data_IF_080308343360
#
_entry.id   IF_080308343360
#
_cell.length_a   1.000
_cell.length_b   1.000
_cell.length_c   1.000
_cell.angle_alpha   90.00
_cell.angle_beta   90.00
_cell.angle_gamma   90.00
#
_symmetry.space_group_name_H-M   'P 1'
#
loop_
_entity.id
_entity.type
_entity.pdbx_description
1 polymer ?
#
# COMPACT_ATOMS: atom_id res chain seq x y z
N UNK A 1 -32.95 23.47 17.58
CA UNK A 1 -31.41 24.36 17.47
C UNK A 1 -30.62 24.77 16.11
N UNK A 2 -30.55 26.38 16.43
CA UNK A 2 -30.08 27.04 15.12
C UNK A 2 -28.53 26.39 14.85
N UNK A 3 -28.21 26.49 13.25
CA UNK A 3 -27.46 25.87 12.57
C UNK A 3 -25.77 26.02 13.07
N UNK A 4 -25.16 25.43 13.84
CA UNK A 4 -23.72 25.83 14.15
C UNK A 4 -23.27 26.59 13.11
N UNK A 5 -22.25 27.78 13.44
CA UNK A 5 -21.26 28.54 13.03
C UNK A 5 -20.15 27.73 11.62
N UNK A 6 -19.43 28.15 10.36
CA UNK A 6 -18.79 27.30 9.79
C UNK A 6 -17.15 26.79 11.20
N UNK A 7 -16.93 27.98 11.99
CA UNK A 7 -15.89 28.39 12.29
C UNK A 7 -15.76 26.95 13.75
N UNK A 8 -17.21 27.04 14.30
CA UNK A 8 -17.95 25.88 14.48
C UNK A 8 -17.58 24.13 14.36
N UNK A 9 -18.26 24.33 12.93
CA UNK A 9 -17.95 23.14 12.51
C UNK A 9 -16.65 22.64 12.44
N UNK A 10 -15.82 23.49 11.42
CA UNK A 10 -14.31 22.83 11.54
C UNK A 10 -13.75 22.44 12.90
N UNK A 11 -13.78 23.52 13.94
CA UNK A 11 -13.31 23.22 15.11
C UNK A 11 -13.72 22.14 15.86
N UNK A 12 -15.21 21.73 15.48
CA UNK A 12 -15.22 20.14 16.29
C UNK A 12 -14.44 18.93 14.95
N UNK A 13 -14.62 19.00 13.55
CA UNK A 13 -14.03 18.20 12.98
C UNK A 13 -12.50 18.02 13.09
N UNK A 14 -11.37 19.40 13.45
CA UNK A 14 -10.35 18.83 14.11
C UNK A 14 -10.22 18.32 15.00
N UNK A 15 -11.18 18.63 16.49
CA UNK A 15 -11.00 17.71 17.92
C UNK A 15 -11.46 16.35 17.05
N UNK A 16 -12.68 15.84 16.44
CA UNK A 16 -12.48 14.59 16.27
C UNK A 16 -11.48 14.04 15.24
N UNK A 17 -10.73 14.80 14.55
CA UNK A 17 -9.29 14.16 14.03
C UNK A 17 -8.11 14.13 14.62
N UNK A 18 -8.10 15.16 15.49
CA UNK A 18 -7.25 14.87 16.58
C UNK A 18 -7.33 13.25 17.62
N UNK A 19 -8.60 13.42 17.92
CA UNK A 19 -8.71 11.69 18.65
C UNK A 19 -8.69 10.90 17.99
N UNK A 20 -8.45 10.39 16.67
CA UNK A 20 -8.49 9.45 15.77
C UNK A 20 -7.33 9.73 15.78
N UNK A 21 -6.12 10.64 15.61
CA UNK A 21 -5.08 10.34 15.26
C UNK A 21 -4.44 9.98 16.64
N UNK A 22 -4.97 10.41 17.74
CA UNK A 22 -4.19 10.05 19.17
C UNK A 22 -4.69 8.43 19.44
N UNK A 23 -5.55 8.10 19.41
CA UNK A 23 -6.08 6.85 19.86
C UNK A 23 -5.65 5.77 18.38
N UNK A 24 -5.12 5.96 17.40
CA UNK A 24 -4.41 4.88 15.95
C UNK A 24 -5.66 4.45 15.75
N UNK A 25 -6.81 4.59 15.77
CA UNK A 25 -8.07 4.86 15.17
C UNK A 25 -8.65 5.21 13.53
N UNK A 26 -9.01 3.77 12.76
CA UNK A 26 -9.16 4.53 11.50
C UNK A 26 -10.66 4.75 11.34
N UNK A 27 -11.57 4.44 12.08
CA UNK A 27 -12.94 5.29 12.29
C UNK A 27 -12.79 5.46 13.59
N UNK A 28 -14.28 6.38 13.89
CA UNK A 28 -14.93 6.65 14.91
C UNK A 28 -16.09 5.87 14.89
N UNK A 29 -16.40 5.54 16.09
CA UNK A 29 -17.76 4.65 16.44
C UNK A 29 -18.52 5.18 17.78
N UNK A 30 -19.61 5.66 17.51
CA UNK A 30 -20.66 6.20 19.06
C UNK A 30 -20.88 7.26 19.12
N UNK A 31 -21.96 7.73 20.10
CA UNK A 31 -22.70 8.82 19.91
C UNK A 31 -22.67 10.03 19.66
N UNK A 32 -21.31 10.64 20.17
CA UNK A 32 -20.69 11.55 19.40
C UNK A 32 -20.38 12.07 18.12
N UNK A 33 -20.01 10.88 16.76
CA UNK A 33 -19.95 11.16 15.49
C UNK A 33 -21.18 11.33 15.27
N UNK A 34 -22.43 10.83 15.96
CA UNK A 34 -23.65 10.99 14.95
C UNK A 34 -24.33 12.03 15.43
N UNK A 35 -23.87 13.19 16.63
CA UNK A 35 -24.49 14.30 17.15
C UNK A 35 -23.70 14.88 16.40
N UNK A 36 -22.21 14.87 16.02
CA UNK A 36 -21.70 15.56 14.85
C UNK A 36 -21.65 15.80 13.28
N UNK A 37 -22.40 14.13 12.77
CA UNK A 37 -23.19 14.29 11.44
C UNK A 37 -24.15 14.85 11.55
N UNK A 38 -25.12 15.10 12.39
CA UNK A 38 -26.48 15.78 12.34
C UNK A 38 -26.12 17.27 12.89
N UNK A 39 -25.45 18.02 13.27
CA UNK A 39 -24.90 19.11 13.02
C UNK A 39 -24.33 19.62 11.98
N UNK A 40 -23.71 18.84 11.45
CA UNK A 40 -22.48 19.18 10.08
C UNK A 40 -24.05 19.02 9.02
N UNK A 41 -24.93 17.80 9.19
CA UNK A 41 -26.03 18.17 7.99
C UNK A 41 -27.06 18.93 8.21
N UNK A 42 -26.80 19.65 9.39
CA UNK A 42 -28.02 20.58 9.44
C UNK A 42 -27.30 21.99 9.16
N UNK A 43 -26.03 22.23 9.11
CA UNK A 43 -25.42 23.37 9.17
C UNK A 43 -24.44 23.64 7.82
N UNK A 44 -24.32 22.62 7.11
CA UNK A 44 -23.72 22.42 5.84
C UNK A 44 -24.60 23.17 4.48
N UNK A 45 -25.89 23.26 4.34
CA UNK A 45 -27.04 24.03 3.73
C UNK A 45 -26.73 25.55 3.72
N UNK A 46 -26.35 25.99 4.76
CA UNK A 46 -26.22 27.59 5.14
C UNK A 46 -24.92 28.10 4.93
N UNK A 47 -23.86 27.12 4.67
CA UNK A 47 -22.65 27.40 4.78
C UNK A 47 -21.88 27.58 3.37
N UNK A 48 -22.73 26.65 2.65
CA UNK A 48 -22.28 25.59 1.36
C UNK A 48 -21.79 26.63 0.58
N UNK A 49 -21.98 28.37 0.25
CA UNK A 49 -21.62 28.60 -0.58
C UNK A 49 -20.43 29.33 0.11
N UNK A 50 -20.17 29.54 1.33
CA UNK A 50 -19.17 30.42 2.24
C UNK A 50 -18.14 29.17 2.30
N UNK A 51 -18.08 28.10 1.83
CA UNK A 51 -16.89 27.09 2.03
C UNK A 51 -15.69 27.44 0.97
N UNK A 52 -15.10 27.28 1.46
CA UNK A 52 -13.17 27.07 0.69
C UNK A 52 -12.65 25.95 0.48
N UNK A 53 -11.54 25.44 -0.28
CA UNK A 53 -11.18 24.54 -0.30
C UNK A 53 -10.76 23.62 0.95
N UNK A 54 -10.33 24.74 1.69
CA UNK A 54 -9.55 23.80 3.25
C UNK A 54 -10.61 23.45 4.27
N UNK A 55 -12.08 24.06 3.83
CA UNK A 55 -12.73 23.81 4.86
C UNK A 55 -13.61 22.59 4.39
N UNK A 56 -13.55 22.56 3.29
CA UNK A 56 -13.86 21.19 2.23
C UNK A 56 -13.15 20.32 2.82
N UNK A 57 -11.82 19.92 2.55
CA UNK A 57 -10.92 18.94 2.70
C UNK A 57 -10.95 18.19 4.56
N UNK A 58 -11.07 19.60 5.22
CA UNK A 58 -10.89 19.02 6.61
C UNK A 58 -12.75 18.31 6.79
N UNK A 59 -13.69 18.93 6.25
CA UNK A 59 -15.13 18.74 6.73
C UNK A 59 -15.05 17.31 6.03
N UNK A 60 -14.64 17.02 4.65
CA UNK A 60 -14.87 16.15 3.97
C UNK A 60 -13.96 14.88 4.47
N UNK A 61 -12.90 15.06 5.36
CA UNK A 61 -12.06 13.89 6.13
C UNK A 61 -12.80 13.49 7.43
N UNK A 62 -13.57 14.68 8.30
CA UNK A 62 -14.19 14.41 9.16
C UNK A 62 -15.26 13.54 8.86
N UNK A 63 -15.82 14.26 8.52
CA UNK A 63 -17.54 12.99 7.47
C UNK A 63 -17.02 11.67 7.11
N UNK A 64 -15.99 11.33 6.02
CA UNK A 64 -15.76 10.57 5.84
C UNK A 64 -15.08 9.09 6.79
N UNK A 65 -14.53 10.09 7.88
CA UNK A 65 -14.14 8.89 9.50
C UNK A 65 -15.11 8.74 10.18
N UNK A 66 -16.26 9.33 10.17
CA UNK A 66 -17.22 9.25 11.07
C UNK A 66 -18.41 8.14 10.95
N UNK A 67 -18.81 8.24 9.72
CA UNK A 67 -19.92 7.19 9.54
C UNK A 67 -19.58 6.83 7.86
N UNK A 68 -20.57 5.69 7.39
CA UNK A 68 -20.80 5.43 6.51
C UNK A 68 -22.27 6.15 5.81
N UNK A 69 -22.94 6.52 7.14
CA UNK A 69 -24.16 7.11 6.90
C UNK A 69 -23.82 8.53 6.16
N UNK A 70 -22.88 9.27 6.31
CA UNK A 70 -22.62 10.26 5.99
C UNK A 70 -22.66 10.91 4.62
N UNK A 71 -23.05 9.58 3.64
CA UNK A 71 -23.05 10.09 1.89
C UNK A 71 -23.67 11.20 1.57
N UNK A 72 -24.76 12.20 2.25
CA UNK A 72 -25.48 13.09 1.93
C UNK A 72 -24.58 14.42 1.90
N UNK A 73 -23.58 14.20 3.38
CA UNK A 73 -23.13 15.35 3.98
C UNK A 73 -21.68 15.21 2.92
N UNK A 74 -21.24 14.27 2.78
CA UNK A 74 -20.29 14.23 1.53
C UNK A 74 -20.56 14.41 0.11
N UNK A 75 -21.77 14.05 -0.37
CA UNK A 75 -22.12 14.40 -1.77
C UNK A 75 -22.14 15.83 -1.50
N UNK A 76 -22.78 16.53 -1.06
CA UNK A 76 -22.62 18.06 -0.89
C UNK A 76 -21.15 18.86 -0.97
N UNK A 77 -20.72 18.03 -0.02
CA UNK A 77 -18.93 18.79 -0.14
C UNK A 77 -18.15 18.46 -1.44
N UNK A 78 -18.19 16.95 -1.85
CA UNK A 78 -17.76 16.73 -3.60
C UNK A 78 -18.69 17.94 -3.98
N UNK A 79 -19.80 17.83 -4.33
CA UNK A 79 -20.35 18.97 -5.32
C UNK A 79 -20.10 20.56 -5.21
N UNK A 80 -19.52 20.89 -3.70
CA UNK A 80 -19.07 22.46 -3.77
C UNK A 80 -17.85 22.60 -4.02
N UNK A 81 -16.44 21.24 -3.89
CA UNK A 81 -15.62 21.22 -4.47
C UNK A 81 -15.34 21.64 -6.37
N UNK A 82 -16.47 20.72 -6.76
CA UNK A 82 -16.31 20.46 -8.36
C UNK A 82 -16.72 22.16 -8.73
N UNK A 83 -17.59 22.79 -7.62
CA UNK A 83 -18.20 24.42 -7.71
C UNK A 83 -16.73 25.17 -7.92
N UNK A 84 -15.85 24.98 -6.76
CA UNK A 84 -14.64 25.88 -6.41
C UNK A 84 -13.97 25.87 -7.37
N UNK A 85 -13.63 24.22 -8.13
CA UNK A 85 -13.00 24.57 -9.06
C UNK A 85 -13.41 24.96 -10.62
N UNK A 86 -14.17 24.61 -11.34
CA UNK A 86 -15.03 25.08 -12.49
C UNK A 86 -14.83 26.45 -12.38
N UNK A 87 -15.40 27.43 -10.82
CA UNK A 87 -15.01 29.01 -11.23
C UNK A 87 -13.70 29.20 -11.25
N UNK A 88 -13.11 28.40 -10.82
CA UNK A 88 -11.47 29.14 -10.61
C UNK A 88 -10.99 29.25 -12.65
N UNK A 89 -11.54 27.66 -13.15
CA UNK A 89 -10.86 28.05 -14.70
C UNK A 89 -12.03 28.75 -15.15
N UNK A 90 -13.22 28.42 -15.13
CA UNK A 90 -13.82 30.15 -15.79
C UNK A 90 -13.12 31.51 -15.37
N UNK A 91 -12.25 31.57 -14.51
CA UNK A 91 -11.95 33.10 -14.25
C UNK A 91 -10.46 33.26 -14.61
N UNK A 92 -9.85 32.03 -14.87
CA UNK A 92 -8.44 31.75 -16.20
C UNK A 92 -8.87 31.79 -17.25
N UNK A 93 -9.87 31.30 -18.09
CA UNK A 93 -10.19 31.51 -19.22
C UNK A 93 -10.64 32.79 -19.75
N UNK A 94 -11.41 33.92 -18.84
CA UNK A 94 -11.54 35.04 -18.99
C UNK A 94 -10.21 36.20 -18.81
N UNK A 95 -9.06 35.81 -18.79
CA UNK A 95 -7.91 36.10 -18.27
C UNK A 95 -6.43 36.09 -19.13
N UNK A 96 -7.01 36.82 -20.82
CA UNK A 96 -6.55 36.67 -21.53
C UNK A 96 -4.63 36.84 -21.48
N UNK A 97 -3.75 36.57 -21.84
CA UNK A 97 -2.33 36.89 -22.35
C UNK A 97 -1.80 37.40 -21.14
N UNK A 98 -0.89 37.29 -20.20
CA UNK A 98 0.30 37.76 -19.98
C UNK A 98 0.94 37.57 -18.71
N UNK A 99 0.28 36.45 -18.15
CA UNK A 99 0.72 36.19 -16.58
C UNK A 99 1.15 33.95 -16.12
N UNK A 100 2.25 33.98 -15.79
CA UNK A 100 2.45 32.46 -15.74
C UNK A 100 1.85 31.52 -15.16
N UNK A 101 1.50 30.17 -15.42
CA UNK A 101 0.93 29.23 -15.66
C UNK A 101 -0.08 29.07 -13.85
N UNK A 102 -1.45 29.18 -14.03
CA UNK A 102 -2.05 30.05 -12.90
C UNK A 102 -1.43 28.61 -11.84
N UNK A 103 -1.63 29.02 -10.69
CA UNK A 103 -1.43 28.07 -9.47
C UNK A 103 -2.53 26.93 -9.52
N UNK A 104 -2.55 25.88 -9.29
CA UNK A 104 -3.51 24.76 -8.91
C UNK A 104 -4.62 25.34 -8.23
N UNK A 105 -5.78 24.86 -8.71
CA UNK A 105 -7.41 24.91 -7.65
C UNK A 105 -6.84 24.52 -6.25
N UNK A 106 -6.41 23.05 -6.30
CA UNK A 106 -5.98 22.34 -5.12
C UNK A 106 -4.51 22.47 -5.02
N UNK A 107 -4.05 22.61 -3.48
CA UNK A 107 -2.82 22.61 -3.33
C UNK A 107 -2.62 20.97 -3.14
N UNK A 108 -1.15 20.89 -3.01
CA UNK A 108 -0.97 19.05 -2.63
C UNK A 108 -1.36 18.15 -1.67
N UNK A 109 -1.45 19.27 -0.57
CA UNK A 109 -2.58 18.44 0.76
C UNK A 109 -3.95 18.24 0.77
N UNK A 110 -4.56 19.41 0.00
CA UNK A 110 -5.96 19.34 -0.13
C UNK A 110 -6.35 18.53 -0.95
N UNK A 111 -5.58 18.03 -2.36
CA UNK A 111 -5.77 17.24 -3.21
C UNK A 111 -5.92 16.12 -2.34
N UNK A 112 -4.58 15.63 -1.56
CA UNK A 112 -4.56 13.97 -1.38
C UNK A 112 -5.15 13.61 -0.26
N UNK A 113 -5.81 14.88 0.64
CA UNK A 113 -6.71 14.69 1.38
C UNK A 113 -8.23 14.10 1.02
N UNK A 114 -8.38 14.76 0.07
CA UNK A 114 -9.65 14.84 -0.93
C UNK A 114 -9.35 13.85 -1.61
N UNK A 115 -8.68 13.30 -2.35
CA UNK A 115 -8.61 12.07 -3.10
C UNK A 115 -8.75 10.59 -2.34
N UNK A 116 -8.03 11.12 -1.18
CA UNK A 116 -8.07 9.65 0.01
C UNK A 116 -9.20 9.65 0.70
N UNK A 117 -10.58 10.65 0.61
CA UNK A 117 -11.89 10.49 1.21
C UNK A 117 -12.30 9.87 -0.23
N UNK A 118 -12.65 10.12 -1.07
CA UNK A 118 -13.17 9.79 -2.13
C UNK A 118 -12.90 8.18 -2.56
N UNK A 119 -11.61 8.20 -2.55
CA UNK A 119 -11.02 6.62 -3.10
C UNK A 119 -11.62 5.45 -1.88
N UNK A 120 -12.01 5.90 -0.58
CA UNK A 120 -12.60 5.11 0.35
C UNK A 120 -14.14 5.04 0.14
N UNK A 121 -14.78 6.42 -0.11
CA UNK A 121 -16.54 5.92 -0.37
C UNK A 121 -16.46 5.76 -2.38
N UNK A 122 -16.02 5.36 -2.63
CA UNK A 122 -15.96 5.31 -4.13
C UNK A 122 -16.20 3.75 -3.60
N UNK A 123 -15.54 3.00 -3.27
CA UNK A 123 -15.46 1.56 -2.74
C UNK A 123 -17.14 0.73 -2.68
N UNK A 124 -18.05 1.83 -2.01
CA UNK A 124 -19.29 1.21 -1.41
C UNK A 124 -20.58 1.92 -1.60
N UNK A 125 -20.05 3.19 -1.80
CA UNK A 125 -21.54 4.06 -2.42
C UNK A 125 -21.51 5.33 -3.08
N UNK A 126 -20.75 5.71 -4.08
CA UNK A 126 -20.55 6.18 -5.42
C UNK A 126 -21.44 5.43 -6.31
N UNK A 127 -22.21 6.47 -7.14
CA UNK A 127 -22.38 5.89 -8.47
C UNK A 127 -20.89 6.16 -9.67
N UNK A 128 -21.12 5.30 -10.52
CA UNK A 128 -19.82 5.54 -11.87
C UNK A 128 -19.93 7.30 -11.98
N UNK A 129 -21.49 7.93 -12.35
CA UNK A 129 -21.28 8.98 -12.42
C UNK A 129 -20.68 9.94 -11.98
N UNK A 130 -21.06 10.49 -10.14
CA UNK A 130 -20.73 11.45 -9.39
C UNK A 130 -19.15 10.69 -9.32
N UNK A 131 -18.40 9.68 -9.38
CA UNK A 131 -16.79 9.54 -9.32
C UNK A 131 -16.91 10.31 -10.66
N UNK A 132 -16.76 9.99 -11.84
CA UNK A 132 -16.81 10.49 -13.22
C UNK A 132 -16.36 12.23 -13.01
N UNK A 133 -17.16 12.90 -12.48
CA UNK A 133 -17.40 14.41 -11.92
C UNK A 133 -15.92 14.77 -10.99
N UNK A 134 -16.29 13.94 -10.32
CA UNK A 134 -14.51 13.90 -8.90
C UNK A 134 -13.71 13.89 -9.77
N UNK A 135 -13.30 12.81 -10.83
CA UNK A 135 -12.03 12.54 -11.34
C UNK A 135 -11.43 13.87 -12.09
N UNK A 136 -12.75 14.73 -12.72
CA UNK A 136 -12.47 15.65 -13.75
C UNK A 136 -11.89 16.99 -12.92
N UNK A 137 -12.41 16.83 -11.51
CA UNK A 137 -12.08 17.82 -11.16
C UNK A 137 -10.48 17.64 -9.71
N UNK A 138 -10.31 16.62 -10.19
CA UNK A 138 -8.65 15.98 -9.03
C UNK A 138 -8.17 15.76 -10.19
N UNK A 139 -8.35 15.29 -11.40
CA UNK A 139 -7.04 14.29 -12.39
C UNK A 139 -6.27 16.14 -13.28
N UNK A 140 -6.75 16.99 -13.26
CA UNK A 140 -5.80 18.13 -13.47
C UNK A 140 -5.18 18.38 -12.75
N UNK A 141 -5.20 18.95 -11.62
CA UNK A 141 -4.83 19.08 -10.22
C UNK A 141 -3.35 18.11 -10.28
N UNK A 142 -3.79 17.23 -9.76
CA UNK A 142 -2.62 15.59 -9.67
C UNK A 142 -1.93 15.51 -11.11
N UNK A 143 -2.00 16.18 -11.96
CA UNK A 143 -0.92 16.06 -13.17
C UNK A 143 -0.12 17.51 -12.93
N UNK A 144 -0.72 18.43 -12.69
CA UNK A 144 -0.08 19.54 -12.49
C UNK A 144 1.26 19.50 -11.49
N UNK A 145 0.70 18.47 -10.34
CA UNK A 145 2.14 18.54 -9.53
C UNK A 145 2.69 17.36 -9.58
N UNK A 146 2.14 16.36 -10.45
CA UNK A 146 3.50 15.44 -10.81
C UNK A 146 4.52 15.92 -12.08
N UNK A 147 4.04 16.99 -12.83
CA UNK A 147 4.90 17.84 -13.68
C UNK A 147 5.92 18.76 -12.46
N UNK A 148 5.24 19.58 -11.66
CA UNK A 148 5.75 20.13 -10.88
C UNK A 148 7.18 19.38 -10.41
N UNK A 149 6.87 18.18 -9.62
CA UNK A 149 7.82 17.27 -9.40
C UNK A 149 9.01 16.41 -10.14
N UNK A 150 8.05 16.61 -11.44
CA UNK A 150 9.19 15.94 -12.49
C UNK A 150 9.94 17.21 -12.65
N UNK A 151 9.76 19.04 -12.79
CA UNK A 151 10.70 20.10 -12.78
C UNK A 151 11.42 19.84 -11.61
N UNK A 152 11.22 19.68 -10.70
CA UNK A 152 11.99 19.72 -9.41
C UNK A 152 13.45 18.82 -9.32
N UNK A 153 12.52 17.52 -9.34
CA UNK A 153 13.70 16.51 -9.62
C UNK A 153 14.99 16.60 -10.92
N UNK A 154 14.36 17.51 -12.49
CA UNK A 154 14.83 17.68 -13.63
C UNK A 154 16.12 19.00 -13.00
N UNK A 155 15.80 19.85 -11.83
CA UNK A 155 16.74 20.96 -11.80
C UNK A 155 18.03 20.29 -11.15
N UNK A 156 19.25 20.38 -11.41
CA UNK A 156 20.93 20.11 -11.37
C UNK A 156 21.09 20.68 -9.94
N UNK A 157 20.02 21.65 -9.10
CA UNK A 157 20.88 22.40 -7.75
C UNK A 157 20.41 21.90 -7.07
N UNK A 158 21.57 21.37 -5.64
CA UNK A 158 21.27 20.60 -4.71
C UNK A 158 20.38 19.01 -4.58
N UNK A 159 20.76 18.92 -3.29
CA UNK A 159 20.41 17.07 -2.76
C UNK A 159 18.48 16.85 -3.23
N UNK A 160 18.43 16.19 -3.57
CA UNK A 160 17.08 15.61 -3.72
C UNK A 160 15.77 15.79 -2.60
N UNK A 161 16.41 15.33 -1.23
CA UNK A 161 15.91 15.96 -0.43
C UNK A 161 15.52 17.62 -0.19
N UNK A 162 16.10 18.55 -1.00
CA UNK A 162 15.83 19.85 -0.97
C UNK A 162 14.65 20.21 -2.00
N UNK A 163 14.98 19.62 -3.49
CA UNK A 163 14.16 19.57 -4.37
C UNK A 163 13.03 19.33 -4.34
N UNK A 164 13.26 18.04 -3.62
CA UNK A 164 11.49 17.07 -3.41
C UNK A 164 11.71 16.21 -2.37
N UNK A 165 11.27 16.96 -1.44
CA UNK A 165 11.24 16.41 0.58
C UNK A 165 10.23 14.91 0.29
N UNK A 166 10.84 14.16 1.16
CA UNK A 166 10.34 12.69 1.28
C UNK A 166 8.95 12.89 1.60
N UNK A 167 8.11 13.95 2.17
CA UNK A 167 6.72 14.28 2.55
C UNK A 167 5.78 14.83 1.36
N UNK A 168 6.74 15.14 0.61
CA UNK A 168 5.97 15.94 -1.00
C UNK A 168 5.80 15.07 -1.70
N UNK A 169 6.84 14.19 -1.76
CA UNK A 169 6.78 12.83 -2.77
C UNK A 169 5.65 11.59 -1.99
N UNK A 170 5.52 11.67 -1.03
CA UNK A 170 4.57 10.67 -0.57
C UNK A 170 3.32 10.92 -0.79
N UNK A 171 3.29 12.39 -0.62
CA UNK A 171 1.98 13.16 -0.75
C UNK A 171 1.06 12.69 -2.60
N UNK A 172 2.35 12.88 -3.09
CA UNK A 172 2.30 12.98 -4.76
C UNK A 172 1.73 11.27 -5.24
N UNK A 173 2.45 10.43 -4.63
CA UNK A 173 2.60 8.73 -4.49
C UNK A 173 1.07 8.30 -4.02
N UNK A 174 1.11 9.37 -2.98
CA UNK A 174 -0.54 9.00 -1.87
C UNK A 174 -1.64 9.35 -3.25
N UNK A 175 -1.33 10.64 -3.56
CA UNK A 175 -2.60 11.35 -4.46
C UNK A 175 -2.42 10.37 -5.94
N UNK A 176 -1.57 10.04 -6.43
CA UNK A 176 -1.31 9.30 -7.69
C UNK A 176 -2.16 7.64 -7.55
N UNK A 177 -2.15 7.05 -6.56
CA UNK A 177 -3.11 5.96 -5.88
C UNK A 177 -4.02 6.14 -5.33
N UNK A 178 -4.61 6.82 -4.84
CA UNK A 178 -5.99 7.30 -4.60
C UNK A 178 -6.68 7.64 -5.58
N UNK A 179 -6.42 8.46 -6.46
CA UNK A 179 -6.82 9.11 -7.89
C UNK A 179 -6.76 7.68 -9.00
N UNK A 180 -5.98 7.37 -8.94
CA UNK A 180 -5.52 6.28 -10.33
C UNK A 180 -6.57 5.13 -9.84
N UNK A 181 -6.80 4.72 -8.40
CA UNK A 181 -7.81 3.11 -8.03
C UNK A 181 -9.14 3.63 -8.65
N UNK A 182 -9.41 4.66 -8.45
CA UNK A 182 -10.39 5.83 -8.77
C UNK A 182 -10.65 5.39 -10.53
N UNK A 183 -9.84 6.41 -11.21
CA UNK A 183 -9.85 5.86 -12.71
C UNK A 183 -9.67 4.57 -13.25
N UNK A 184 -9.14 3.80 -12.81
CA UNK A 184 -9.26 1.99 -12.79
C UNK A 184 -10.19 1.42 -12.85
N UNK A 185 -11.32 1.44 -11.69
CA UNK A 185 -12.16 1.03 -11.43
C UNK A 185 -13.30 1.88 -12.42
N UNK A 186 -13.32 2.59 -12.92
CA UNK A 186 -14.16 3.66 -14.20
C UNK A 186 -13.69 2.90 -15.54
N UNK A 187 -12.36 2.85 -15.64
CA UNK A 187 -12.04 2.29 -17.21
C UNK A 187 -12.31 0.59 -17.13
N UNK A 188 -12.61 -0.33 -15.84
CA UNK A 188 -13.12 -1.68 -16.23
C UNK A 188 -14.74 -1.96 -15.72
N UNK A 189 -15.33 -0.91 -15.54
CA UNK A 189 -16.91 -0.86 -15.42
C UNK A 189 -17.67 -0.61 -16.66
N UNK A 190 -16.80 -0.39 -17.61
CA UNK A 190 -17.28 0.19 -19.18
C UNK A 190 -16.50 -0.29 -20.12
N UNK A 191 -16.84 -0.24 -21.01
CA UNK A 191 -15.94 -0.16 -22.61
C UNK A 191 -15.67 0.90 -22.69
N UNK A 192 -15.55 1.97 -21.94
CA UNK A 192 -14.99 3.54 -22.56
C UNK A 192 -13.87 3.96 -22.75
N UNK A 193 -13.42 4.56 -23.64
CA UNK A 193 -12.19 4.75 -24.27
C UNK A 193 -11.32 5.70 -23.62
N UNK A 194 -12.36 6.49 -23.15
CA UNK A 194 -11.53 8.14 -22.78
C UNK A 194 -11.30 8.27 -21.67
N UNK A 195 -11.76 7.15 -20.56
CA UNK A 195 -11.14 7.13 -19.44
C UNK A 195 -9.91 6.45 -19.23
N UNK A 196 -9.93 5.50 -20.11
CA UNK A 196 -8.37 4.13 -20.28
C UNK A 196 -7.45 5.33 -21.16
N UNK A 197 -7.73 5.96 -21.42
CA UNK A 197 -6.33 7.26 -22.49
C UNK A 197 -5.89 7.97 -20.84
N UNK A 198 -7.07 8.48 -19.97
CA UNK A 198 -6.46 9.73 -18.80
C UNK A 198 -5.62 8.41 -17.75
N UNK A 199 -6.16 7.44 -17.78
CA UNK A 199 -5.39 6.50 -16.43
C UNK A 199 -4.11 5.62 -17.17
N UNK A 200 -4.13 5.95 -18.65
CA UNK A 200 -2.83 5.30 -19.05
C UNK A 200 -1.52 6.86 -19.29
N UNK A 201 -2.32 7.84 -19.42
CA UNK A 201 -1.42 9.24 -19.21
C UNK A 201 -0.74 9.70 -17.90
N UNK A 202 -1.79 9.05 -16.98
CA UNK A 202 -1.69 9.41 -15.28
C UNK A 202 -0.26 8.74 -15.00
N UNK A 203 -1.03 7.09 -15.31
CA UNK A 203 0.10 5.90 -14.82
C UNK A 203 1.56 6.30 -15.87
N UNK A 204 2.02 6.90 -17.25
CA UNK A 204 3.04 6.98 -17.53
C UNK A 204 3.79 8.54 -17.25
N UNK A 205 3.19 9.89 -16.85
CA UNK A 205 3.86 10.61 -15.83
C UNK A 205 4.46 10.71 -15.00
N UNK A 206 3.58 9.60 -13.96
CA UNK A 206 4.10 9.44 -12.63
C UNK A 206 4.97 8.62 -12.86
N UNK A 207 4.98 7.44 -13.59
CA UNK A 207 6.10 6.29 -13.91
C UNK A 207 7.65 7.27 -14.20
N UNK A 208 7.20 8.30 -15.01
CA UNK A 208 8.36 8.78 -15.42
C UNK A 208 9.24 9.79 -14.40
N UNK A 209 8.13 10.08 -13.15
CA UNK A 209 8.44 10.79 -12.16
C UNK A 209 9.31 9.73 -11.45
N UNK A 210 8.86 8.36 -10.81
CA UNK A 210 9.29 7.64 -10.32
C UNK A 210 10.52 7.30 -10.71
N UNK A 211 11.07 6.40 -12.08
CA UNK A 211 11.97 6.10 -12.50
C UNK A 211 13.11 7.55 -12.01
N UNK A 212 12.91 8.87 -12.17
CA UNK A 212 13.89 9.79 -12.13
C UNK A 212 14.21 10.02 -10.58
N UNK A 213 13.53 10.05 -9.74
CA UNK A 213 13.07 9.59 -8.20
C UNK A 213 14.53 8.56 -8.12
N UNK A 214 13.89 7.73 -8.63
CA UNK A 214 14.80 6.16 -7.76
C UNK A 214 16.05 6.62 -8.68
N UNK A 215 16.47 6.97 -9.81
CA UNK A 215 18.16 7.22 -10.36
C UNK A 215 18.37 8.46 -9.95
N UNK A 216 18.09 9.33 -9.18
CA UNK A 216 18.83 10.13 -8.47
C UNK A 216 18.80 9.64 -6.84
N UNK A 217 18.24 8.91 -6.21
CA UNK A 217 18.57 8.16 -5.36
C UNK A 217 19.78 7.18 -4.94
N UNK A 218 19.78 6.94 -6.51
CA UNK A 218 20.68 5.81 -6.82
C UNK A 218 22.43 6.29 -6.97
N UNK A 219 22.20 7.84 -7.68
CA UNK A 219 23.37 8.26 -7.82
C UNK A 219 23.92 9.08 -6.61
N UNK A 220 22.74 9.58 -6.00
CA UNK A 220 23.59 10.24 -4.78
C UNK A 220 24.17 9.09 -3.39
N UNK A 221 23.36 7.95 -3.40
CA UNK A 221 23.74 7.18 -2.55
C UNK A 221 24.85 6.04 -3.31
N UNK A 222 25.51 6.35 -4.48
CA UNK A 222 26.59 5.80 -5.05
C UNK A 222 27.56 6.93 -5.04
N UNK A 223 27.63 8.40 -5.18
CA UNK A 223 28.48 9.46 -4.48
C UNK A 223 28.72 9.48 -3.43
N UNK A 224 27.54 9.56 -2.48
CA UNK A 224 28.00 9.33 -1.13
C UNK A 224 29.03 8.41 -0.65
N UNK A 225 28.93 6.52 -1.33
CA UNK A 225 29.33 6.09 -0.72
C UNK A 225 31.09 5.80 -1.46
N UNK A 226 31.59 6.68 -2.84
CA UNK A 226 32.52 6.91 -3.02
C UNK A 226 33.39 8.20 -2.07
N UNK A 227 32.31 8.74 -1.61
CA UNK A 227 33.28 10.18 -0.20
C UNK A 227 34.61 8.85 0.55
N UNK A 228 35.39 9.95 0.91
CA UNK A 228 36.16 9.52 2.28
C UNK A 228 35.46 8.97 3.80
N UNK A 229 35.89 8.12 4.58
CA UNK A 229 35.20 7.56 5.66
C UNK A 229 34.78 9.17 6.70
N UNK A 230 36.17 9.94 6.55
CA UNK A 230 35.62 11.20 7.26
C UNK A 230 34.60 11.91 6.74
N UNK A 231 34.02 12.14 5.85
CA UNK A 231 33.39 13.02 5.33
C UNK A 231 31.92 11.88 5.27
N UNK A 232 31.42 10.79 5.57
CA UNK A 232 30.60 10.35 6.16
C UNK A 232 29.79 10.85 7.14
N UNK A 233 28.11 11.12 6.73
CA UNK A 233 27.57 11.95 7.56
C UNK A 233 26.61 10.98 8.96
N UNK A 234 26.64 11.08 9.88
CA UNK A 234 26.05 11.01 11.14
C UNK A 234 24.30 10.87 11.59
N UNK A 235 23.44 10.71 11.20
CA UNK A 235 23.23 9.78 10.52
C UNK A 235 23.52 9.48 9.48
N UNK A 236 23.73 7.88 8.39
CA UNK A 236 23.85 7.91 7.40
C UNK A 236 23.11 8.57 6.43
N UNK A 237 23.46 8.75 5.51
CA UNK A 237 22.01 9.24 4.32
C UNK A 237 21.08 8.38 3.82
N UNK A 238 21.61 6.91 4.03
CA UNK A 238 20.28 5.59 3.87
C UNK A 238 19.53 5.82 4.60
N UNK A 239 19.55 6.06 5.61
CA UNK A 239 17.71 6.31 6.25
C UNK A 239 17.55 7.30 5.83
N UNK A 240 17.30 8.32 5.33
CA UNK A 240 16.88 9.31 4.65
C UNK A 240 16.44 9.18 3.32
N UNK A 241 16.54 7.85 2.82
CA UNK A 241 16.15 7.50 1.29
C UNK A 241 14.92 6.61 1.79
N UNK A 242 14.71 5.78 2.74
CA UNK A 242 13.71 5.28 3.48
C UNK A 242 12.34 5.11 2.70
N UNK A 243 11.73 6.57 3.42
CA UNK A 243 10.71 7.18 2.80
C UNK A 243 10.34 7.05 1.02
N UNK A 244 11.22 7.51 0.30
CA UNK A 244 11.18 6.71 -1.06
C UNK A 244 11.00 5.87 -1.77
N UNK A 245 11.91 4.76 -0.66
CA UNK A 245 11.77 3.29 -1.23
C UNK A 245 10.42 3.03 -1.11
N UNK A 246 10.08 3.25 -0.01
CA UNK A 246 8.45 2.84 0.35
C UNK A 246 7.63 3.18 -0.17
N UNK A 247 7.45 4.69 -0.46
CA UNK A 247 6.34 4.99 -1.14
C UNK A 247 6.36 4.81 -2.87
N UNK A 248 7.63 4.75 -3.03
CA UNK A 248 7.62 3.91 -4.81
C UNK A 248 7.75 2.70 -4.82
N UNK A 249 7.63 1.77 -3.79
CA UNK A 249 7.12 0.23 -3.89
C UNK A 249 5.61 0.29 -4.10
N UNK A 250 4.87 1.24 -3.45
CA UNK A 250 3.63 1.08 -3.35
C UNK A 250 3.01 1.48 -4.45
N UNK A 251 3.45 2.92 -5.24
CA UNK A 251 2.99 3.27 -6.38
C UNK A 251 3.50 1.95 -7.93
N UNK A 252 4.52 1.10 -7.57
CA UNK A 252 4.98 -0.08 -8.37
C UNK A 252 3.77 -0.99 -8.21
N UNK A 253 3.41 -1.49 -7.55
CA UNK A 253 2.53 -2.44 -7.00
C UNK A 253 1.10 -1.77 -7.62
N UNK A 254 1.01 -0.54 -7.38
CA UNK A 254 -0.33 0.03 -8.33
C UNK A 254 -0.35 -0.04 -9.76
N UNK A 255 0.94 0.51 -10.22
CA UNK A 255 0.76 0.38 -11.46
C UNK A 255 0.68 -0.88 -12.12
N UNK A 256 1.82 -2.29 -11.96
CA UNK A 256 1.08 -3.47 -11.76
C UNK A 256 -0.46 -3.79 -11.77
N UNK A 257 -0.72 -3.62 -10.45
CA UNK A 257 -2.31 -3.86 -10.86
C UNK A 257 -3.21 -2.68 -11.85
N UNK A 258 -2.89 -1.98 -12.50
CA UNK A 258 -3.52 -1.20 -13.43
C UNK A 258 -3.01 -2.01 -14.52
N UNK A 259 -2.49 -3.08 -14.70
CA UNK A 259 -1.55 -3.17 -15.89
C UNK A 259 -0.66 -2.48 -17.15
N UNK A 260 -0.29 -1.47 -16.48
CA UNK A 260 0.61 -0.65 -16.49
C UNK A 260 2.42 -1.14 -16.77
N UNK A 261 3.27 -1.36 -17.95
CA UNK A 261 4.25 -2.13 -17.99
C UNK A 261 5.56 -1.02 -17.02
N UNK A 262 5.65 -1.91 -16.20
CA UNK A 262 6.83 -1.26 -14.85
C UNK A 262 8.09 -1.67 -15.14
N UNK A 263 8.82 -2.17 -16.38
CA UNK A 263 9.97 -2.67 -16.60
C UNK A 263 11.24 -1.56 -16.08
N UNK A 264 11.61 -0.79 -16.64
CA UNK A 264 12.17 0.24 -16.51
C UNK A 264 12.27 0.71 -15.05
N UNK A 265 11.18 1.09 -14.58
CA UNK A 265 10.85 1.67 -12.93
C UNK A 265 11.08 0.31 -11.97
N UNK A 266 11.06 -0.67 -12.26
CA UNK A 266 11.68 -1.78 -11.42
C UNK A 266 13.17 -2.19 -11.53
N UNK A 267 13.72 -1.72 -12.95
CA UNK A 267 15.10 -1.98 -12.74
C UNK A 267 15.39 -0.94 -12.12
N UNK A 268 15.56 0.71 -12.12
CA UNK A 268 15.69 1.71 -11.74
C UNK A 268 15.45 1.29 -9.88
N UNK A 269 14.37 0.64 -9.39
CA UNK A 269 14.00 0.81 -8.22
C UNK A 269 15.37 -0.51 -7.44
N UNK A 270 15.47 -1.66 -8.40
CA UNK A 270 16.49 -2.80 -7.46
C UNK A 270 17.67 -1.87 -7.79
N UNK A 271 18.10 -1.15 -8.77
CA UNK A 271 19.46 -0.60 -8.69
C UNK A 271 19.62 0.32 -7.09
N UNK A 272 18.22 1.04 -6.71
CA UNK A 272 18.36 1.77 -5.72
C UNK A 272 18.90 0.73 -4.42
N UNK A 273 18.00 -0.30 -4.68
CA UNK A 273 18.30 -1.30 -3.27
C UNK A 273 19.74 -1.77 -3.36
N UNK A 274 20.21 -2.29 -4.55
CA UNK A 274 21.82 -2.47 -4.98
C UNK A 274 22.50 -1.62 -4.29
N UNK A 275 22.34 -0.47 -4.24
CA UNK A 275 22.94 0.73 -3.61
C UNK A 275 22.85 1.28 -2.27
N UNK A 276 21.48 0.37 -1.71
CA UNK A 276 21.71 1.15 -0.47
C UNK A 276 21.86 -0.53 0.58
N UNK A 277 22.35 0.01 2.08
CA UNK A 277 22.49 -1.01 2.78
C UNK A 277 21.40 -1.19 2.80
N UNK A 278 20.54 -1.82 2.40
CA UNK A 278 19.14 -3.04 3.11
C UNK A 278 19.30 -2.90 4.70
N UNK A 279 20.29 -3.04 5.49
CA UNK A 279 19.99 -2.94 7.24
C UNK A 279 19.18 -1.86 7.53
N UNK A 280 19.53 -0.49 6.86
CA UNK A 280 18.85 0.70 7.38
C UNK A 280 17.40 0.86 6.73
N UNK A 281 16.69 -0.33 6.30
CA UNK A 281 15.12 0.02 6.00
C UNK A 281 14.80 -0.84 7.14
N UNK A 282 13.95 0.25 8.19
CA UNK A 282 13.55 -0.30 9.73
C UNK A 282 12.08 -1.39 9.40
N UNK A 283 11.29 -0.15 8.22
CA UNK A 283 9.90 -1.09 8.00
C UNK A 283 10.35 -2.37 7.53
N UNK A 284 9.74 -3.32 8.02
CA UNK A 284 9.93 -5.24 7.46
C UNK A 284 8.53 -4.95 6.66
N UNK A 285 7.63 -4.22 7.02
CA UNK A 285 6.96 -4.28 5.22
C UNK A 285 7.08 -4.29 4.07
N UNK A 286 8.16 -2.61 4.15
CA UNK A 286 9.13 -2.44 3.06
C UNK A 286 9.96 -3.70 2.50
N UNK A 287 10.20 -4.17 3.58
CA UNK A 287 11.34 -5.48 2.97
C UNK A 287 10.41 -6.31 2.69
N UNK A 288 9.54 -7.01 3.16
CA UNK A 288 8.67 -8.16 2.78
C UNK A 288 8.10 -8.11 1.60
N UNK A 289 7.20 -6.72 0.90
CA UNK A 289 6.86 -6.21 -0.14
C UNK A 289 7.60 -6.38 -0.98
N UNK A 290 9.37 -5.53 -0.99
CA UNK A 290 10.23 -5.04 -2.05
C UNK A 290 10.69 -7.29 -2.49
N UNK A 291 10.69 -7.79 -1.56
CA UNK A 291 10.88 -8.92 -1.94
C UNK A 291 9.69 -10.02 -2.33
N UNK A 292 8.51 -10.07 -2.41
CA UNK A 292 7.18 -10.52 -3.51
C UNK A 292 6.94 -9.81 -4.30
N UNK A 293 7.63 -8.57 -4.66
CA UNK A 293 8.06 -7.92 -6.11
C UNK A 293 8.64 -9.30 -6.72
N UNK A 294 9.47 -9.76 -6.64
CA UNK A 294 10.30 -11.02 -7.36
C UNK A 294 9.28 -12.25 -7.89
N UNK A 295 8.77 -11.74 -9.08
CA UNK A 295 7.71 -13.14 -10.12
C UNK A 295 8.95 -14.04 -10.20
N UNK A 296 7.98 -15.25 -10.75
CA UNK A 296 8.60 -16.69 -11.02
C UNK A 296 9.16 -15.97 -13.06
N UNK A 297 8.96 -15.27 -13.68
CA UNK A 297 9.62 -14.63 -14.77
C UNK A 297 10.67 -13.98 -14.71
N UNK A 298 12.09 -14.11 -14.86
CA UNK A 298 13.39 -13.61 -14.77
C UNK A 298 13.74 -12.91 -13.13
N UNK A 299 14.48 -13.39 -13.02
CA UNK A 299 15.79 -12.55 -12.59
C UNK A 299 16.76 -12.52 -13.66
N UNK A 300 16.67 -11.75 -14.44
CA UNK A 300 17.55 -11.04 -15.69
C UNK A 300 19.24 -10.76 -15.33
N UNK A 301 19.36 -10.87 -13.91
CA UNK A 301 20.51 -9.56 -13.70
C UNK A 301 20.91 -10.39 -12.34
N UNK A 302 22.01 -10.77 -12.72
CA UNK A 302 22.68 -11.78 -11.22
C UNK A 302 22.65 -10.63 -10.04
N UNK A 303 22.95 -9.58 -9.99
CA UNK A 303 23.38 -8.32 -9.21
C UNK A 303 21.69 -8.21 -8.04
N UNK A 304 21.06 -8.79 -8.99
CA UNK A 304 19.30 -8.57 -9.01
C UNK A 304 18.98 -9.62 -7.68
N UNK A 305 19.59 -10.85 -7.42
CA UNK A 305 19.69 -11.86 -6.78
C UNK A 305 20.19 -12.26 -5.80
N UNK A 306 21.87 -11.58 -5.73
CA UNK A 306 22.77 -11.15 -4.33
C UNK A 306 21.82 -10.15 -3.63
N UNK A 307 21.26 -9.06 -4.16
CA UNK A 307 20.55 -7.98 -3.31
C UNK A 307 18.95 -8.74 -2.63
N UNK A 308 18.64 -9.84 -2.97
CA UNK A 308 17.14 -10.00 -2.92
C UNK A 308 17.91 -11.32 -1.58
N UNK A 309 18.95 -11.62 -1.86
CA UNK A 309 19.71 -12.92 -0.73
C UNK A 309 19.50 -11.89 0.71
N UNK A 310 20.52 -10.91 0.13
CA UNK A 310 20.50 -10.11 1.09
C UNK A 310 19.75 -9.45 2.38
N UNK A 311 18.55 -9.01 1.13
CA UNK A 311 17.16 -8.68 1.60
C UNK A 311 16.38 -9.81 2.85
N UNK A 312 16.74 -11.04 2.21
CA UNK A 312 16.21 -12.33 3.23
C UNK A 312 16.68 -12.37 4.74
N UNK A 313 18.14 -11.95 4.52
CA UNK A 313 19.06 -11.87 5.60
C UNK A 313 18.30 -11.41 6.59
N UNK A 314 18.18 -9.42 6.31
CA UNK A 314 17.71 -8.35 6.78
C UNK A 314 15.99 -9.02 7.73
N UNK A 315 15.25 -9.54 6.65
CA UNK A 315 14.06 -9.76 6.82
C UNK A 315 13.87 -11.14 7.65
N UNK A 316 14.79 -12.16 8.27
CA UNK A 316 14.78 -12.83 9.38
C UNK A 316 15.56 -12.31 10.80
N UNK A 317 15.92 -11.03 10.00
CA UNK A 317 16.50 -9.89 11.96
C UNK A 317 15.15 -9.29 12.47
N UNK A 318 14.09 -9.26 11.30
CA UNK A 318 13.06 -8.76 12.20
C UNK A 318 11.96 -9.42 12.76
N UNK A 319 11.45 -8.26 13.32
CA UNK A 319 9.95 -9.14 14.01
C UNK A 319 8.70 -8.74 13.12
N UNK A 320 8.31 -9.77 12.31
CA UNK A 320 7.04 -10.01 11.61
C UNK A 320 5.95 -9.75 11.94
N UNK A 321 5.50 -9.96 13.59
CA UNK A 321 4.10 -10.45 14.24
C UNK A 321 3.33 -8.97 13.84
N UNK A 322 3.59 -8.23 12.96
CA UNK A 322 2.51 -6.81 12.86
C UNK A 322 2.18 -7.07 11.08
N UNK A 323 2.91 -8.32 10.77
CA UNK A 323 2.68 -7.92 9.38
C UNK A 323 1.21 -8.82 9.06
N UNK A 324 0.95 -8.62 7.71
CA UNK A 324 -0.97 -9.62 7.43
C UNK A 324 -0.08 -10.62 7.13
N UNK A 325 -1.34 -11.85 7.20
CA UNK A 325 -1.35 -12.92 6.84
C UNK A 325 -0.99 -12.83 5.15
N UNK A 326 -1.39 -12.22 4.56
CA UNK A 326 -1.39 -12.21 3.10
C UNK A 326 0.13 -11.54 2.82
N UNK A 327 0.81 -10.93 3.66
CA UNK A 327 2.39 -10.09 3.24
C UNK A 327 3.11 -11.84 3.49
N UNK A 328 2.72 -12.14 5.06
CA UNK A 328 3.71 -13.59 5.08
C UNK A 328 3.27 -14.97 4.42
N UNK A 329 2.28 -15.07 3.97
CA UNK A 329 1.56 -16.31 3.00
C UNK A 329 2.41 -15.67 1.58
N UNK A 330 2.62 -14.71 1.33
CA UNK A 330 3.54 -13.78 -0.24
C UNK A 330 4.78 -14.37 -0.13
N UNK A 331 5.26 -14.23 1.24
CA UNK A 331 6.85 -14.46 1.27
C UNK A 331 7.24 -15.68 0.91
N UNK A 332 6.36 -16.73 1.69
CA UNK A 332 6.39 -18.22 1.00
C UNK A 332 6.21 -18.49 -0.19
N UNK A 333 5.46 -18.13 -0.37
CA UNK A 333 5.17 -18.35 -2.43
C UNK A 333 6.05 -17.75 -2.72
N UNK A 334 6.87 -16.44 -2.98
CA UNK A 334 7.92 -16.12 -3.37
C UNK A 334 9.17 -17.25 -3.37
N UNK A 335 9.55 -17.49 -2.13
CA UNK A 335 10.50 -18.22 -1.37
C UNK A 335 10.42 -19.93 -2.53
N UNK A 336 9.46 -20.14 -2.59
CA UNK A 336 9.12 -21.07 -2.88
C UNK A 336 8.89 -21.49 -4.65
N UNK A 337 8.26 -20.23 -5.16
CA UNK A 337 8.44 -20.02 -6.57
C UNK A 337 10.10 -20.33 -7.35
N UNK A 338 10.86 -19.32 -6.16
CA UNK A 338 12.18 -19.32 -6.75
C UNK A 338 12.84 -20.05 -6.57
N UNK A 339 12.43 -21.49 -5.26
CA UNK A 339 13.16 -22.65 -4.84
C UNK A 339 14.19 -22.04 -3.78
N UNK A 340 13.95 -21.05 -3.17
CA UNK A 340 15.04 -20.29 -2.28
C UNK A 340 14.74 -21.00 -1.00
N UNK A 341 15.63 -21.75 -0.03
CA UNK A 341 15.38 -22.39 1.07
C UNK A 341 16.23 -21.44 2.07
N UNK A 342 15.41 -20.26 2.18
CA UNK A 342 15.99 -19.62 3.52
C UNK A 342 15.73 -19.76 4.65
N UNK A 343 16.19 -20.34 5.60
CA UNK A 343 15.51 -20.85 6.61
C UNK A 343 15.33 -19.64 7.65
N UNK A 344 16.08 -18.73 8.20
CA UNK A 344 15.51 -17.75 8.61
C UNK A 344 14.84 -16.78 8.57
N UNK A 345 14.69 -16.61 7.02
CA UNK A 345 13.21 -16.35 7.08
C UNK A 345 12.15 -17.14 7.14
N UNK A 346 11.81 -18.04 6.96
CA UNK A 346 11.20 -19.07 7.03
C UNK A 346 10.68 -19.40 8.50
N UNK A 347 11.07 -19.37 9.29
CA UNK A 347 12.19 -19.46 10.52
C UNK A 347 10.70 -18.46 11.91
N UNK A 348 11.49 -17.03 11.14
CA UNK A 348 10.68 -15.67 11.21
C UNK A 348 9.40 -15.71 11.05
N UNK A 349 8.92 -15.83 9.68
CA UNK A 349 7.71 -16.46 9.51
C UNK A 349 6.56 -17.59 9.75
N UNK A 350 7.06 -18.34 10.12
CA UNK A 350 7.16 -19.30 11.23
C UNK A 350 6.63 -18.85 12.39
N UNK A 351 7.31 -18.22 13.52
CA UNK A 351 6.94 -17.50 15.11
C UNK A 351 5.79 -16.54 14.67
N UNK A 352 5.99 -15.71 13.43
CA UNK A 352 4.77 -14.67 13.29
C UNK A 352 3.37 -15.34 13.14
N UNK A 353 3.64 -16.52 12.29
CA UNK A 353 2.10 -17.50 12.50
C UNK A 353 1.66 -18.09 13.87
N UNK A 354 2.75 -18.15 14.76
CA UNK A 354 2.50 -18.58 15.75
C UNK A 354 2.25 -18.26 17.13
N UNK A 355 2.15 -17.09 16.87
CA UNK A 355 2.28 -15.71 17.82
C UNK A 355 0.24 -15.22 17.82
N UNK A 356 0.30 -15.58 16.08
CA UNK A 356 -1.27 -15.43 15.96
C UNK A 356 -1.84 -16.84 15.46
N UNK A 357 -1.65 -17.70 16.35
CA UNK A 357 -2.54 -18.84 16.14
C UNK A 357 -3.64 -18.80 15.79
N UNK A 358 -4.65 -17.88 16.46
CA UNK A 358 -5.90 -17.51 16.73
C UNK A 358 -6.36 -17.02 15.00
N UNK A 359 -5.52 -16.21 14.27
CA UNK A 359 -5.65 -15.60 13.40
C UNK A 359 -4.67 -16.02 12.04
N UNK A 360 -5.11 -17.57 11.58
CA UNK A 360 -4.87 -18.04 10.39
C UNK A 360 -5.32 -17.39 9.34
N UNK A 361 -4.57 -17.58 7.89
CA UNK A 361 -5.03 -17.48 6.75
C UNK A 361 -6.41 -18.47 6.62
N UNK A 362 -7.00 -18.09 5.31
CA UNK A 362 -8.22 -19.46 4.65
C UNK A 362 -7.57 -20.15 4.66
N UNK A 363 -8.80 -21.52 4.34
CA UNK A 363 -7.99 -23.13 4.62
C UNK A 363 -7.47 -22.76 3.30
N UNK A 364 -7.88 -22.72 1.90
CA UNK A 364 -7.11 -22.70 0.63
C UNK A 364 -5.26 -22.25 0.67
N UNK A 365 -5.20 -20.92 1.18
CA UNK A 365 -4.03 -20.37 1.71
C UNK A 365 -3.15 -21.17 2.41
N UNK A 366 -3.55 -21.90 3.70
CA UNK A 366 -2.71 -22.81 4.72
C UNK A 366 -2.52 -23.99 3.77
N UNK A 367 -3.77 -24.67 2.85
CA UNK A 367 -3.45 -26.08 2.77
C UNK A 367 -2.29 -25.67 1.25
N UNK A 368 -1.99 -24.43 0.71
CA UNK A 368 -1.10 -24.04 -0.59
C UNK A 368 0.15 -24.14 0.44
N UNK A 369 0.45 -23.12 1.49
CA UNK A 369 1.51 -23.06 2.45
C UNK A 369 2.07 -24.36 3.16
N UNK A 370 1.36 -25.24 3.05
CA UNK A 370 1.91 -26.69 3.56
C UNK A 370 2.64 -27.38 2.16
N UNK A 371 2.16 -27.30 1.10
CA UNK A 371 2.50 -27.24 -0.04
C UNK A 371 3.72 -26.40 -0.51
N UNK A 372 3.45 -25.25 -0.23
CA UNK A 372 4.85 -24.84 -0.59
C UNK A 372 6.27 -24.95 0.59
N UNK A 373 5.79 -25.47 1.58
CA UNK A 373 6.49 -25.97 2.88
C UNK A 373 7.49 -27.03 2.30
N UNK A 374 6.40 -27.88 1.75
CA UNK A 374 6.71 -29.41 1.01
C UNK A 374 7.92 -29.06 -0.28
N UNK A 375 7.47 -28.27 -1.03
CA UNK A 375 8.61 -28.15 -2.28
C UNK A 375 9.99 -27.26 -1.57
N UNK A 376 9.76 -26.30 -0.66
CA UNK A 376 11.00 -25.85 -0.06
C UNK A 376 11.72 -26.82 0.72
N UNK A 377 11.60 -28.05 0.84
CA UNK A 377 11.75 -29.16 2.64
C UNK A 377 12.07 -28.62 3.40
N UNK A 378 11.10 -27.33 3.93
CA UNK A 378 11.00 -27.10 5.27
C UNK A 378 10.56 -27.90 6.33
N UNK A 379 11.06 -27.46 7.40
CA UNK A 379 10.67 -28.34 8.58
C UNK A 379 10.62 -27.65 9.68
N UNK A 380 9.34 -26.87 10.36
CA UNK A 380 9.07 -26.77 11.48
C UNK A 380 7.77 -27.43 12.39
N UNK A 381 7.99 -28.21 12.55
CA UNK A 381 6.87 -28.88 12.89
C UNK A 381 5.44 -28.54 13.83
N UNK A 382 6.18 -27.72 14.59
CA UNK A 382 5.04 -26.51 15.59
C UNK A 382 4.14 -25.83 14.99
N UNK A 383 4.94 -25.00 13.60
CA UNK A 383 3.66 -24.86 12.69
C UNK A 383 3.21 -25.38 11.94
N UNK A 384 3.90 -26.60 11.19
CA UNK A 384 2.94 -27.81 10.90
C UNK A 384 2.08 -28.28 11.24
N UNK A 385 2.10 -28.94 12.52
CA UNK A 385 1.08 -29.25 13.42
C UNK A 385 0.14 -28.07 13.60
N UNK A 386 0.46 -26.79 13.48
CA UNK A 386 -0.73 -25.99 14.14
C UNK A 386 -1.67 -25.93 12.32
N UNK A 387 -0.92 -25.44 11.74
CA UNK A 387 -1.56 -25.47 10.11
C UNK A 387 -2.16 -26.49 10.07
N UNK A 388 -1.70 -27.95 10.15
CA UNK A 388 -3.14 -29.17 9.91
C UNK A 388 -4.20 -29.36 10.97
N UNK A 389 -3.93 -28.51 12.16
CA UNK A 389 -4.90 -28.72 12.89
C UNK A 389 -6.13 -27.49 12.42
N UNK A 390 -5.67 -26.96 12.43
CA UNK A 390 -6.27 -25.38 11.75
C UNK A 390 -7.58 -26.21 10.12
N UNK A 391 -6.67 -26.56 9.53
CA UNK A 391 -7.32 -27.79 7.97
C UNK A 391 -8.02 -28.60 8.83
N UNK A 392 -7.88 -28.80 10.02
CA UNK A 392 -8.81 -30.38 10.62
C UNK A 392 -9.72 -29.92 11.49
N UNK A 393 -9.75 -28.85 12.04
CA UNK A 393 -10.83 -28.05 12.62
C UNK A 393 -11.44 -27.21 11.94
N UNK A 394 -11.35 -26.47 10.61
CA UNK A 394 -12.40 -25.87 9.74
C UNK A 394 -13.76 -26.95 9.10
N UNK A 395 -13.51 -28.42 9.42
CA UNK A 395 -14.20 -29.31 8.97
C UNK A 395 -14.84 -29.22 7.17
N UNK A 396 -14.59 -28.21 6.45
CA UNK A 396 -14.69 -27.98 5.06
C UNK A 396 -13.72 -28.12 4.08
N UNK A 397 -12.80 -28.94 4.11
CA UNK A 397 -11.70 -29.38 3.39
C UNK A 397 -12.16 -30.11 2.50
N UNK A 398 -11.69 -29.76 0.71
CA UNK A 398 -11.86 -30.78 -0.34
C UNK A 398 -11.59 -31.91 -0.06
N UNK A 399 -12.16 -33.48 -0.50
CA UNK A 399 -10.81 -34.33 -0.35
C UNK A 399 -9.63 -34.37 -1.17
N UNK A 400 -9.55 -33.20 -2.27
CA UNK A 400 -8.13 -32.85 -3.21
C UNK A 400 -7.65 -31.94 -1.81
N UNK A 401 -7.78 -31.33 -1.13
CA UNK A 401 -7.50 -30.57 -0.09
C UNK A 401 -6.58 -31.60 0.95
N UNK A 402 -7.38 -32.83 1.07
CA UNK A 402 -7.23 -33.58 2.43
C UNK A 402 -5.64 -34.24 1.46
N UNK A 403 -6.06 -34.73 0.49
CA UNK A 403 -5.06 -35.22 -0.29
C UNK A 403 -3.39 -34.54 -0.06
N UNK A 404 -3.91 -32.81 -0.62
CA UNK A 404 -2.56 -32.29 -0.69
C UNK A 404 -2.31 -32.16 0.58
N UNK A 405 -2.71 -32.17 1.78
CA UNK A 405 -2.24 -31.90 3.06
C UNK A 405 -1.37 -33.34 3.85
N UNK A 406 -2.30 -34.13 3.16
CA UNK A 406 -1.39 -35.85 3.69
C UNK A 406 -0.37 -36.02 2.80
N UNK A 407 -0.18 -35.73 1.56
CA UNK A 407 0.95 -35.57 0.88
C UNK A 407 2.39 -34.93 1.35
N UNK A 408 1.94 -33.58 1.67
CA UNK A 408 2.83 -32.61 2.38
C UNK A 408 3.34 -33.22 3.87
N UNK A 409 2.51 -33.88 5.05
CA UNK A 409 2.70 -34.49 6.12
C UNK A 409 3.77 -35.70 5.47
N UNK A 410 3.56 -36.95 4.83
CA UNK A 410 4.35 -37.52 4.56
C UNK A 410 5.81 -37.31 3.93
N UNK A 411 5.63 -36.43 3.15
CA UNK A 411 6.47 -36.30 2.52
C UNK A 411 8.23 -35.19 3.59
N UNK A 412 7.48 -34.86 4.72
CA UNK A 412 8.08 -34.30 6.09
C UNK A 412 8.48 -35.14 6.90
N UNK A 413 7.76 -36.38 6.90
CA UNK A 413 8.21 -37.40 7.97
C UNK A 413 9.29 -38.24 7.14
N UNK A 414 9.55 -38.47 5.91
CA UNK A 414 10.07 -38.82 4.81
C UNK A 414 11.93 -38.66 5.39
N UNK A 415 11.66 -36.97 5.17
CA UNK A 415 13.11 -36.53 5.58
C UNK A 415 13.33 -35.93 7.22
N UNK A 416 12.87 -36.90 8.21
CA UNK A 416 13.39 -37.45 9.06
C UNK A 416 14.21 -38.33 9.56
N UNK A 417 14.61 -39.11 8.56
CA UNK A 417 15.57 -40.04 8.73
C UNK A 417 17.05 -39.48 9.04
N UNK A 418 17.41 -37.77 9.08
CA UNK A 418 18.63 -37.62 9.25
C UNK A 418 18.73 -36.71 10.37
N UNK A 419 18.14 -36.36 11.14
CA UNK A 419 18.27 -35.46 11.87
C UNK A 419 17.99 -35.86 13.65
N UNK A 420 18.68 -36.04 14.55
CA UNK A 420 18.26 -36.77 16.14
C UNK A 420 16.91 -36.02 16.70
N UNK A 421 15.78 -37.29 17.39
CA UNK A 421 14.76 -37.52 17.72
C UNK A 421 14.49 -36.65 18.90
N UNK A 422 14.44 -35.49 18.97
CA UNK A 422 14.08 -34.66 20.29
C UNK A 422 13.01 -33.50 19.95
N UNK A 423 12.22 -33.56 19.09
CA UNK A 423 10.93 -32.74 19.41
C UNK A 423 9.98 -33.11 18.30
N UNK A 424 8.68 -33.04 18.61
CA UNK A 424 7.61 -33.42 17.63
C UNK A 424 6.75 -34.72 17.41
N UNK A 425 6.17 -34.74 18.71
CA UNK A 425 4.65 -35.40 18.42
C UNK A 425 3.88 -35.28 17.70
N UNK A 426 3.68 -35.50 16.36
CA UNK A 426 2.49 -35.22 15.84
C UNK A 426 1.87 -35.92 16.45
N UNK A 427 0.83 -35.84 17.27
CA UNK A 427 -0.68 -36.62 17.41
C UNK A 427 -0.91 -37.35 16.79
N UNK A 428 -0.93 -39.06 16.24
CA UNK A 428 -1.57 -39.99 15.71
C UNK A 428 -2.52 -40.28 15.64
N UNK A 429 -3.70 -39.30 15.99
CA UNK A 429 -5.26 -39.44 16.00
C UNK A 429 -5.47 -38.57 14.71
N UNK A 430 -4.97 -37.70 14.52
CA UNK A 430 -5.41 -36.40 13.60
C UNK A 430 -5.17 -36.75 11.94
N UNK A 431 -3.88 -37.68 11.97
CA UNK A 431 -3.13 -37.76 10.39
C UNK A 431 -4.14 -39.31 10.20
N UNK A 432 -4.19 -39.85 11.13
CA UNK A 432 -5.37 -41.48 10.87
C UNK A 432 -6.35 -40.70 10.64
N UNK A 433 -7.12 -39.77 10.71
CA UNK A 433 -8.40 -38.99 10.85
C UNK A 433 -8.56 -38.41 9.33
N UNK A 434 -7.35 -37.92 8.81
CA UNK A 434 -7.10 -37.28 7.61
C UNK A 434 -6.73 -38.05 6.58
N UNK A 435 -6.27 -39.51 7.01
CA UNK A 435 -6.15 -40.83 5.68
C UNK A 435 -7.41 -41.50 5.46
N UNK A 436 -8.43 -41.64 6.71
CA UNK A 436 -10.10 -42.07 6.64
C UNK A 436 -10.86 -41.23 5.71
N UNK A 437 -10.84 -40.16 6.02
CA UNK A 437 -11.55 -38.84 5.44
C UNK A 437 -10.88 -38.89 3.75
N UNK A 438 -9.65 -39.16 3.54
CA UNK A 438 -9.42 -39.16 1.77
C UNK A 438 -9.59 -40.54 0.98
N UNK A 439 -10.10 -41.34 1.83
CA UNK A 439 -10.53 -42.85 0.97
C UNK A 439 -9.47 -43.40 0.59
N UNK A 440 -8.12 -43.27 1.50
CA UNK A 440 -7.02 -43.84 1.32
C UNK A 440 -6.44 -45.30 2.26
#
# INVERSE_FOLDING_TARGET
MPPNSLAECTAASYKLIANLLARGRKSLAGPNTTTFLQDLERSLPNHYWDLKTDHVSVLLFAATRSSSRAVPTIRSLCSRLSTICDNSERNELDRDFSIPLASPTLDLENLVVVASCINRFARREFDDAQLRTMVKTLQPALMHWIDDGNKCVSATTGPLLERLPPEHYAKLCTGFICVGRILHRLTSSESNTDDGGVLQKLCESHAHLLERVLKFCADELTAYKAQSPAQMRDPPIEETYEPYIGCSLAVIEELIAFGYPVGDVKVAYWKVLGELDIRCIRNAETLVRTFCMLGPAKMTCEAGSITAKKLLDVIATHDLGDLSNEQLYRTVVTCSDLEWQHRGVLDAIGDAFLQRSHQLPDLTKVVDMLQRFRTLSYHNAALLEMLVRHVHNKGTATPSQIHCVVESCVSFRKHRYNVPQRALHFNHPTLESFVQQANL
#
